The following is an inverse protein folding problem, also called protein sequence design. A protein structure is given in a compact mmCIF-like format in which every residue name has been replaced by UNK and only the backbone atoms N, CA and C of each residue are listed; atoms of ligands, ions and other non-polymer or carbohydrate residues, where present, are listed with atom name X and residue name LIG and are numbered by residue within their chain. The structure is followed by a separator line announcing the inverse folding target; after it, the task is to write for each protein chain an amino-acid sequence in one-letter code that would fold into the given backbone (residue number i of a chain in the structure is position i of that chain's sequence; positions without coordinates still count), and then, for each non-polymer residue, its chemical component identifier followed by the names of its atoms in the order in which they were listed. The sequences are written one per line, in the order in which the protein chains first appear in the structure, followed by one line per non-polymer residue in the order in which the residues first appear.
data_IF_311362173377
#
_entry.id   IF_311362173377
#
_cell.length_a   1.000
_cell.length_b   1.000
_cell.length_c   1.000
_cell.angle_alpha   90.00
_cell.angle_beta   90.00
_cell.angle_gamma   90.00
#
_symmetry.space_group_name_H-M   'P 1'
#
loop_
_entity.id
_entity.type
_entity.pdbx_description
1 polymer ?
#
# COMPACT_ATOMS: atom_id res chain seq x y z
N UNK A 1 9.28 11.34 -12.53
CA UNK A 1 10.39 10.20 -12.07
C UNK A 1 11.38 11.01 -11.10
N UNK A 2 10.63 10.23 -9.62
CA UNK A 2 11.87 10.66 -8.97
C UNK A 2 11.55 10.12 -7.44
N UNK A 3 12.50 10.46 -6.52
CA UNK A 3 12.14 10.47 -4.93
C UNK A 3 10.79 11.25 -5.13
N UNK A 4 9.58 10.52 -3.76
CA UNK A 4 8.65 11.51 -3.69
C UNK A 4 8.42 10.99 -2.04
N UNK A 5 7.26 11.56 -1.35
CA UNK A 5 6.59 10.61 -0.34
C UNK A 5 5.24 11.28 -0.34
N UNK A 6 4.51 10.09 0.33
CA UNK A 6 3.07 9.60 -0.11
C UNK A 6 2.69 9.51 1.43
N UNK A 7 1.29 9.85 1.65
CA UNK A 7 0.43 9.74 3.06
C UNK A 7 -0.18 8.70 2.76
N UNK A 8 -0.95 8.35 3.75
CA UNK A 8 -1.29 6.54 3.71
C UNK A 8 -2.12 7.26 4.60
N UNK A 9 -3.44 6.78 4.18
CA UNK A 9 -4.56 7.49 5.44
C UNK A 9 -5.56 6.06 6.16
N UNK A 10 -5.15 6.29 7.18
CA UNK A 10 -6.67 4.88 7.85
C UNK A 10 -6.93 3.49 7.60
N UNK A 11 -5.55 3.33 7.36
CA UNK A 11 -5.35 1.54 7.39
C UNK A 11 -5.65 0.73 8.20
N UNK A 12 -5.51 -0.29 7.59
CA UNK A 12 -6.91 -0.89 8.45
C UNK A 12 -6.08 -2.53 8.17
N UNK A 13 -6.20 -3.77 8.85
CA UNK A 13 -5.98 -4.72 9.37
C UNK A 13 -7.24 -5.57 9.31
N UNK A 14 -7.67 -5.96 8.58
CA UNK A 14 -9.52 -7.28 8.78
C UNK A 14 -8.66 -8.43 8.89
N UNK A 15 -9.14 -9.23 10.15
CA UNK A 15 -9.17 -10.66 10.34
C UNK A 15 -10.45 -11.74 10.28
N UNK A 16 -10.31 -12.18 9.38
CA UNK A 16 -11.91 -12.74 9.36
C UNK A 16 -11.42 -14.22 8.79
N UNK A 17 -11.69 -14.97 10.85
CA UNK A 17 -10.95 -16.52 10.32
C UNK A 17 -12.29 -17.28 11.33
N UNK A 18 -13.58 -16.94 10.97
CA UNK A 18 -14.84 -17.76 11.74
C UNK A 18 -15.14 -18.58 10.99
N UNK A 19 -15.24 -19.32 10.16
CA UNK A 19 -14.75 -20.16 9.21
C UNK A 19 -14.08 -21.10 10.04
N UNK A 20 -13.23 -21.16 10.54
CA UNK A 20 -12.23 -22.35 11.19
C UNK A 20 -12.63 -22.59 12.56
N UNK A 21 -12.69 -23.48 13.03
CA UNK A 21 -12.97 -23.60 14.46
C UNK A 21 -11.90 -22.81 15.29
N UNK A 22 -12.42 -22.17 16.20
CA UNK A 22 -12.00 -21.75 17.14
C UNK A 22 -11.22 -20.43 16.56
N UNK A 23 -11.63 -19.92 15.37
CA UNK A 23 -11.45 -18.80 14.49
C UNK A 23 -12.18 -17.71 14.93
N UNK A 24 -11.52 -16.62 14.69
CA UNK A 24 -12.16 -15.09 14.69
C UNK A 24 -12.08 -13.98 14.16
N UNK A 25 -13.11 -12.73 14.50
CA UNK A 25 -13.02 -11.52 13.81
C UNK A 25 -12.09 -10.56 14.30
N UNK A 26 -11.59 -9.99 13.31
CA UNK A 26 -10.95 -8.50 14.33
C UNK A 26 -10.33 -7.58 13.41
N UNK A 27 -10.50 -6.38 13.71
CA UNK A 27 -10.09 -5.18 12.36
C UNK A 27 -9.31 -4.24 13.74
N UNK A 28 -7.86 -4.32 13.22
CA UNK A 28 -6.61 -3.26 13.43
C UNK A 28 -6.67 -2.29 12.78
N UNK A 29 -6.61 -1.15 13.29
CA UNK A 29 -6.56 0.10 12.71
C UNK A 29 -5.26 0.84 13.16
N UNK A 30 -4.93 1.24 12.16
CA UNK A 30 -3.14 1.61 12.07
C UNK A 30 -3.51 3.55 11.75
N UNK A 31 -2.78 4.13 12.66
CA UNK A 31 -2.42 5.22 12.41
C UNK A 31 -2.05 5.86 11.25
N UNK A 32 -2.49 6.93 10.96
CA UNK A 32 -1.99 7.36 9.42
C UNK A 32 -0.66 7.49 9.30
N UNK A 33 0.49 7.34 8.28
CA UNK A 33 1.79 7.62 8.16
C UNK A 33 2.17 8.20 6.87
N UNK A 34 3.56 8.30 7.11
CA UNK A 34 4.12 9.25 6.17
C UNK A 34 5.30 7.92 5.15
N UNK A 35 4.60 7.25 4.15
CA UNK A 35 5.64 6.72 3.16
C UNK A 35 6.79 7.45 2.30
N UNK A 36 8.02 6.85 1.86
CA UNK A 36 8.89 7.09 0.74
C UNK A 36 8.60 6.31 -0.48
N UNK A 37 8.45 6.87 -1.34
CA UNK A 37 8.77 6.11 -2.95
C UNK A 37 9.92 6.78 -3.77
N UNK A 38 10.49 5.34 -4.87
CA UNK A 38 11.07 6.57 -6.22
C UNK A 38 9.94 5.96 -6.83
N UNK A 39 10.21 7.06 -8.12
CA UNK A 39 9.45 6.39 -9.44
C UNK A 39 9.72 6.61 -10.57
N UNK A 40 9.83 5.42 -11.41
CA UNK A 40 10.16 5.62 -13.18
C UNK A 40 9.02 5.52 -14.30
N UNK A 41 8.67 6.27 -15.02
CA UNK A 41 7.87 6.03 -15.89
C UNK A 41 8.22 6.64 -17.37
N UNK A 42 8.52 5.89 -18.07
CA UNK A 42 8.89 6.10 -19.38
C UNK A 42 7.67 5.96 -20.21
N UNK A 43 7.42 7.05 -21.51
CA UNK A 43 6.19 7.24 -22.02
C UNK A 43 7.23 7.22 -23.54
N UNK A 44 5.79 6.34 -24.34
CA UNK A 44 5.90 6.15 -26.01
C UNK A 44 5.00 6.38 -26.70
N UNK A 45 5.15 7.08 -27.64
CA UNK A 45 4.41 7.28 -29.04
C UNK A 45 4.32 6.95 -29.81
N UNK A 46 3.96 5.56 -30.12
CA UNK A 46 4.24 4.74 -32.05
C UNK A 46 3.44 5.44 -32.66
N UNK A 47 2.76 6.66 -32.69
CA UNK A 47 2.10 7.13 -33.66
C UNK A 47 0.76 8.47 -33.30
N UNK A 48 0.41 9.01 -33.43
CA UNK A 48 -0.59 10.44 -33.13
C UNK A 48 -1.88 9.91 -32.26
N UNK A 49 -2.07 8.92 -32.89
CA UNK A 49 -3.25 7.95 -32.27
C UNK A 49 -3.13 7.46 -31.09
N UNK A 50 -2.03 7.16 -30.53
CA UNK A 50 -1.55 6.16 -29.61
C UNK A 50 -0.18 6.68 -28.51
N UNK A 51 -0.49 6.53 -27.40
CA UNK A 51 0.49 6.87 -26.71
C UNK A 51 0.49 5.57 -25.22
N UNK A 52 1.89 5.27 -24.74
CA UNK A 52 2.01 4.34 -24.13
C UNK A 52 2.72 4.71 -23.03
N UNK A 53 2.30 4.55 -21.53
CA UNK A 53 3.32 5.10 -20.46
C UNK A 53 3.47 3.28 -19.26
N UNK A 54 4.75 3.58 -18.84
CA UNK A 54 5.10 2.02 -18.00
C UNK A 54 6.15 2.67 -16.93
N UNK A 55 5.43 2.08 -15.87
CA UNK A 55 5.86 2.99 -14.42
C UNK A 55 6.53 1.82 -13.90
N UNK A 56 7.05 2.33 -12.94
CA UNK A 56 7.51 0.92 -11.85
C UNK A 56 8.02 2.45 -10.73
N UNK A 57 7.40 1.97 -9.41
CA UNK A 57 7.58 2.55 -8.44
C UNK A 57 8.02 1.70 -7.49
N UNK A 58 9.21 1.71 -6.44
CA UNK A 58 9.47 1.02 -5.63
C UNK A 58 9.07 2.12 -4.09
N UNK A 59 8.40 1.87 -3.15
CA UNK A 59 7.79 2.58 -2.02
C UNK A 59 8.19 1.67 -0.67
N UNK A 60 8.58 2.73 0.36
CA UNK A 60 8.86 2.43 1.62
C UNK A 60 7.50 2.62 2.76
N UNK A 61 6.92 1.87 3.48
CA UNK A 61 6.53 2.17 4.67
C UNK A 61 6.54 2.15 6.00
N UNK A 62 6.00 2.37 7.24
CA UNK A 62 6.55 2.47 8.38
C UNK A 62 4.94 2.46 9.03
N UNK A 63 4.08 1.89 9.45
CA UNK A 63 2.81 1.76 9.89
C UNK A 63 3.01 1.97 11.60
N UNK A 64 2.23 2.65 12.21
CA UNK A 64 2.25 2.49 13.63
C UNK A 64 0.54 2.03 14.15
N UNK A 65 0.48 1.25 15.16
CA UNK A 65 -0.49 0.64 15.65
C UNK A 65 -1.45 2.28 15.96
N UNK A 66 -2.84 2.00 15.75
CA UNK A 66 -4.01 3.22 16.37
C UNK A 66 -4.46 2.67 17.54
N UNK A 67 -5.64 1.56 17.34
CA UNK A 67 -6.11 0.73 17.84
C UNK A 67 -6.82 -0.32 17.52
N UNK A 68 -7.54 -1.79 18.29
CA UNK A 68 -8.09 -2.61 17.51
C UNK A 68 -8.69 -3.74 18.41
N UNK A 69 -9.68 -4.48 17.92
CA UNK A 69 -10.73 -4.95 18.97
C UNK A 69 -10.03 -6.01 19.74
N UNK A 70 -10.69 -6.83 20.32
CA UNK A 70 -10.41 -8.02 21.74
C UNK A 70 -9.21 -8.68 22.13
N UNK A 71 -8.71 -8.54 20.53
CA UNK A 71 -7.31 -9.54 20.26
C UNK A 71 -5.79 -8.77 19.53
N UNK A 72 -6.61 -7.57 20.17
CA UNK A 72 -5.09 -6.78 20.14
C UNK A 72 -4.50 -6.57 21.38
N UNK A 73 -3.38 -7.67 21.70
CA UNK A 73 -2.17 -7.85 22.59
C UNK A 73 -1.93 -6.02 22.81
N UNK A 74 -2.01 -6.15 24.26
CA UNK A 74 -1.10 -4.88 25.05
C UNK A 74 -0.09 -4.90 24.98
N UNK A 75 0.70 -6.28 24.33
CA UNK A 75 2.26 -6.07 24.24
C UNK A 75 3.08 -5.72 23.14
N UNK A 76 4.22 -5.26 23.22
CA UNK A 76 4.77 -4.43 21.93
C UNK A 76 5.27 -5.78 21.00
N UNK A 77 4.21 -5.97 19.61
CA UNK A 77 4.33 -6.93 19.21
C UNK A 77 4.58 -6.69 17.38
N UNK A 78 5.20 -6.88 16.26
CA UNK A 78 5.40 -6.70 15.12
C UNK A 78 4.38 -6.04 14.71
N UNK A 79 3.34 -6.66 15.02
CA UNK A 79 2.08 -6.16 14.29
C UNK A 79 1.54 -5.07 14.41
N UNK A 80 1.70 -4.36 15.36
CA UNK A 80 1.90 -2.77 16.24
C UNK A 80 2.38 -2.28 15.40
N UNK A 81 3.63 -2.26 14.92
CA UNK A 81 4.19 -1.74 14.26
C UNK A 81 5.11 -2.22 12.71
N UNK A 82 4.11 -2.35 12.04
CA UNK A 82 4.33 -3.63 10.72
C UNK A 82 5.01 -2.08 9.41
N UNK A 83 6.56 -2.70 9.36
CA UNK A 83 7.18 -2.38 8.08
C UNK A 83 7.24 -2.76 6.98
N UNK A 84 7.34 -2.27 5.50
CA UNK A 84 7.27 -2.84 4.11
C UNK A 84 7.80 -1.88 3.50
N UNK A 85 8.56 -2.79 2.41
CA UNK A 85 8.39 -1.83 1.40
C UNK A 85 7.63 -2.52 -0.03
N UNK A 86 7.80 -2.71 -1.54
CA UNK A 86 6.68 -2.93 -2.29
C UNK A 86 7.36 -2.45 -3.49
N UNK A 87 6.74 -2.91 -4.84
CA UNK A 87 7.60 -2.70 -5.92
C UNK A 87 5.99 -2.58 -6.69
N UNK A 88 5.35 -1.68 -7.25
CA UNK A 88 4.53 -1.40 -7.86
C UNK A 88 4.64 -1.53 -9.56
N UNK A 89 3.95 -1.65 -10.23
CA UNK A 89 4.32 -2.37 -11.85
C UNK A 89 3.03 -1.13 -12.49
N UNK A 90 3.38 -0.10 -13.57
CA UNK A 90 1.58 -0.06 -14.14
C UNK A 90 1.86 0.40 -15.51
N UNK A 91 1.21 -0.32 -16.24
CA UNK A 91 0.62 -0.03 -17.79
C UNK A 91 0.29 0.66 -18.02
N UNK A 92 -0.15 1.82 -18.94
CA UNK A 92 -1.28 2.11 -19.65
C UNK A 92 -1.22 2.98 -20.87
N UNK A 93 -2.24 3.01 -21.35
CA UNK A 93 -2.87 2.96 -23.10
C UNK A 93 -3.70 4.20 -23.26
N UNK A 94 -3.24 4.95 -24.32
CA UNK A 94 -4.01 6.11 -24.67
C UNK A 94 -4.24 6.24 -26.15
N UNK A 95 -5.57 6.42 -26.17
CA UNK A 95 -5.81 6.86 -27.81
C UNK A 95 -6.40 8.38 -27.74
N UNK A 96 -5.49 9.10 -28.55
CA UNK A 96 -5.76 10.45 -28.76
C UNK A 96 -6.36 10.67 -30.26
N UNK A 97 -7.95 11.23 -30.11
CA UNK A 97 -8.53 11.36 -31.45
C UNK A 97 -8.68 12.94 -31.82
#
# INVERSE_FOLDING_TARGET
MGPGIDYYFSNKLAIETDKVAGGFNDTWTYSNTIGYHVNIICEFSPSLNWSFNFGLKWYNISYSFAHGGVHSSNATNKFQAPDGSGLEFSVGLYLNF
#
